data_IF_298020177275
#
_entry.id   IF_298020177275
#
_cell.length_a   1.000
_cell.length_b   1.000
_cell.length_c   1.000
_cell.angle_alpha   90.00
_cell.angle_beta   90.00
_cell.angle_gamma   90.00
#
_symmetry.space_group_name_H-M   'P 1'
#
loop_
_entity.id
_entity.type
_entity.pdbx_description
1 polymer ?
#
# COMPACT_ATOMS: atom_id res chain seq x y z
N UNK A 1 3.41 -16.65 -6.76
CA UNK A 1 2.99 -15.51 -7.88
C UNK A 1 1.33 -15.49 -8.01
N UNK A 2 0.79 -14.00 -8.16
CA UNK A 2 -0.63 -14.14 -8.72
C UNK A 2 -0.56 -13.19 -9.76
N UNK A 3 -1.71 -13.31 -10.44
CA UNK A 3 -1.49 -12.32 -11.82
C UNK A 3 -2.51 -11.97 -12.26
N UNK A 4 -3.03 -10.77 -12.50
CA UNK A 4 -4.53 -10.46 -12.52
C UNK A 4 -4.78 -9.51 -13.86
N UNK A 5 -5.26 -9.42 -14.62
CA UNK A 5 -5.76 -9.03 -15.41
C UNK A 5 -7.51 -8.60 -15.41
N UNK A 6 -8.15 -8.75 -14.51
CA UNK A 6 -9.30 -8.87 -14.55
C UNK A 6 -9.75 -8.03 -13.61
N UNK A 7 -11.23 -7.84 -13.80
CA UNK A 7 -11.56 -6.96 -12.18
C UNK A 7 -11.71 -7.95 -11.03
N UNK A 8 -11.80 -8.05 -9.37
CA UNK A 8 -11.64 -8.44 -8.58
C UNK A 8 -12.71 -7.47 -7.45
N UNK A 9 -13.38 -8.27 -6.81
CA UNK A 9 -14.67 -7.31 -6.25
C UNK A 9 -14.64 -8.19 -4.94
N UNK A 10 -14.35 -8.18 -3.79
CA UNK A 10 -13.75 -8.48 -2.55
C UNK A 10 -15.28 -7.58 -1.92
N UNK A 11 -15.49 -8.47 -0.47
CA UNK A 11 -17.09 -7.50 0.27
C UNK A 11 -17.38 -8.36 1.23
N UNK A 12 -17.50 -7.80 2.56
CA UNK A 12 -17.46 -8.27 3.93
C UNK A 12 -18.48 -7.47 4.74
N UNK A 13 -19.59 -7.91 5.14
CA UNK A 13 -20.31 -7.18 5.96
C UNK A 13 -19.98 -7.21 7.40
N UNK A 14 -19.36 -7.96 8.06
CA UNK A 14 -18.42 -8.05 9.49
C UNK A 14 -17.15 -8.04 9.53
N UNK A 15 -16.58 -8.48 8.37
CA UNK A 15 -15.39 -9.20 8.44
C UNK A 15 -14.12 -8.06 7.59
N UNK A 16 -13.68 -8.87 7.10
CA UNK A 16 -12.08 -8.23 6.73
C UNK A 16 -12.37 -8.61 4.78
N UNK A 17 -12.31 -7.68 3.99
CA UNK A 17 -12.06 -8.33 2.62
C UNK A 17 -11.04 -8.30 1.86
N UNK A 18 -9.82 -9.11 1.25
CA UNK A 18 -8.78 -8.73 0.75
C UNK A 18 -9.15 -8.91 -0.79
N UNK A 19 -8.65 -8.27 -1.90
CA UNK A 19 -8.83 -8.43 -3.02
C UNK A 19 -7.80 -9.25 -3.79
N UNK A 20 -6.52 -8.88 -3.30
CA UNK A 20 -5.20 -10.31 -3.64
C UNK A 20 -5.08 -10.35 -2.39
N UNK A 21 -4.56 -11.44 -1.76
CA UNK A 21 -4.03 -12.23 -1.05
C UNK A 21 -2.67 -13.37 -1.32
N UNK A 22 -1.27 -12.50 -1.74
CA UNK A 22 -0.57 -13.78 -2.30
C UNK A 22 0.12 -13.90 -0.78
N UNK A 23 0.90 -14.95 -0.15
CA UNK A 23 2.03 -15.62 0.93
C UNK A 23 2.84 -16.57 0.75
N UNK A 24 4.09 -16.46 1.48
CA UNK A 24 4.79 -17.33 0.39
C UNK A 24 6.27 -17.08 1.19
N UNK A 25 7.51 -17.80 0.36
CA UNK A 25 8.64 -17.93 0.67
C UNK A 25 9.15 -16.21 -0.02
N UNK A 26 8.60 -16.09 -1.15
CA UNK A 26 8.63 -15.34 -2.16
C UNK A 26 7.36 -14.86 -2.22
N UNK A 27 6.70 -13.67 -2.43
CA UNK A 27 5.79 -13.44 -2.98
C UNK A 27 5.75 -12.54 -4.36
N UNK A 28 4.97 -12.59 -5.39
CA UNK A 28 5.06 -11.33 -6.43
C UNK A 28 3.61 -11.31 -6.37
N UNK A 29 3.26 -10.18 -6.96
CA UNK A 29 1.86 -9.73 -7.20
C UNK A 29 1.76 -8.81 -8.45
N UNK A 30 1.34 -9.31 -9.81
CA UNK A 30 0.86 -8.15 -11.13
C UNK A 30 -0.29 -7.95 -10.80
N UNK A 31 -0.77 -6.63 -10.85
CA UNK A 31 -2.01 -6.33 -11.64
C UNK A 31 -2.15 -5.17 -12.34
N UNK A 32 -3.04 -5.72 -13.29
CA UNK A 32 -3.01 -4.44 -14.40
C UNK A 32 -4.98 -4.53 -14.34
N UNK A 33 -5.34 -4.86 -13.90
CA UNK A 33 -7.32 -4.71 -13.81
C UNK A 33 -7.49 -4.29 -12.40
N UNK A 34 -8.98 -4.09 -12.49
CA UNK A 34 -9.66 -2.99 -11.23
C UNK A 34 -9.57 -4.00 -9.96
N UNK A 35 -9.55 -3.68 -8.84
CA UNK A 35 -9.55 -4.07 -7.70
C UNK A 35 -9.90 -3.47 -6.63
N UNK A 36 -11.57 -3.97 -6.02
CA UNK A 36 -12.71 -3.10 -5.41
C UNK A 36 -12.65 -4.65 -3.64
N UNK A 37 -12.05 -3.67 -2.67
CA UNK A 37 -12.21 -4.19 -1.64
C UNK A 37 -12.90 -3.54 -0.51
N UNK A 38 -14.23 -4.45 0.01
CA UNK A 38 -15.02 -3.50 1.46
C UNK A 38 -15.47 -4.66 2.54
N UNK A 39 -14.71 -3.93 3.78
CA UNK A 39 -14.89 -4.86 4.65
C UNK A 39 -15.64 -3.96 5.94
N UNK A 40 -15.75 -4.32 6.79
CA UNK A 40 -16.02 -3.71 8.41
C UNK A 40 -15.04 -3.01 9.08
N UNK A 41 -13.88 -4.30 9.30
CA UNK A 41 -13.10 -4.73 10.45
C UNK A 41 -11.71 -3.89 9.61
N UNK A 42 -11.37 -4.70 8.53
CA UNK A 42 -10.42 -4.33 7.31
C UNK A 42 -11.11 -4.20 5.66
N UNK A 43 -10.41 -3.58 5.25
CA UNK A 43 -10.18 -3.42 3.47
C UNK A 43 -8.94 -3.65 3.29
N UNK A 44 -8.56 -4.24 2.07
CA UNK A 44 -6.82 -4.44 1.68
C UNK A 44 -7.28 -4.69 0.12
N UNK A 45 -6.97 -3.85 -0.94
CA UNK A 45 -7.10 -4.21 -2.06
C UNK A 45 -5.87 -5.54 -2.43
N UNK A 46 -4.24 -5.30 -2.22
CA UNK A 46 -3.50 -6.58 -2.45
C UNK A 46 -2.65 -6.38 -1.24
N UNK A 47 -2.71 -7.63 -1.03
CA UNK A 47 -1.96 -8.30 0.68
C UNK A 47 -0.45 -9.09 -0.14
N UNK A 48 0.64 -8.80 0.43
CA UNK A 48 1.95 -9.87 -0.53
C UNK A 48 2.98 -9.65 0.62
N UNK A 49 2.76 -10.75 0.84
CA UNK A 49 3.88 -11.23 2.18
C UNK A 49 4.63 -12.18 2.02
N UNK A 50 5.73 -12.17 1.93
CA UNK A 50 7.03 -13.45 2.14
C UNK A 50 7.97 -13.39 2.97
N UNK A 51 8.85 -14.46 3.14
CA UNK A 51 9.80 -14.64 4.06
C UNK A 51 10.92 -13.81 3.45
N UNK A 52 11.04 -13.74 2.08
CA UNK A 52 12.87 -13.96 1.40
C UNK A 52 12.49 -13.07 0.03
N UNK A 53 11.43 -12.19 -0.16
CA UNK A 53 11.08 -10.94 -1.17
C UNK A 53 9.81 -10.88 -1.16
N UNK A 54 9.45 -9.56 -1.43
CA UNK A 54 8.04 -8.78 -1.48
C UNK A 54 8.01 -8.38 -3.11
N UNK A 55 7.46 -8.73 -4.49
CA UNK A 55 7.36 -7.77 -5.39
C UNK A 55 6.12 -7.42 -5.52
N UNK A 56 5.41 -6.16 -6.02
CA UNK A 56 4.27 -5.76 -6.59
C UNK A 56 4.39 -4.69 -7.55
N UNK A 57 3.91 -5.49 -8.65
CA UNK A 57 3.64 -4.94 -9.86
C UNK A 57 2.12 -3.92 -10.16
N UNK A 58 1.79 -3.06 -10.19
CA UNK A 58 0.37 -2.65 -10.52
C UNK A 58 0.66 -1.49 -11.14
N UNK A 59 0.12 -1.97 -12.83
CA UNK A 59 0.31 -1.05 -13.83
C UNK A 59 -1.23 -1.07 -14.77
N UNK A 60 -2.29 -0.78 -13.96
CA UNK A 60 -3.44 -0.59 -14.35
C UNK A 60 -4.70 -1.07 -13.72
N UNK A 61 -5.81 -0.54 -14.43
CA UNK A 61 -6.71 -0.70 -13.34
C UNK A 61 -6.87 0.41 -12.07
N UNK A 62 -7.80 0.49 -11.12
CA UNK A 62 -7.91 1.54 -10.13
C UNK A 62 -7.82 0.21 -8.55
N UNK A 63 -7.03 0.60 -7.81
CA UNK A 63 -7.23 -0.06 -6.10
C UNK A 63 -7.90 0.77 -5.75
N UNK A 64 -9.42 0.40 -4.70
CA UNK A 64 -10.34 0.35 -4.31
C UNK A 64 -10.46 0.12 -2.60
N UNK A 65 -9.90 0.63 -1.97
CA UNK A 65 -10.10 -0.11 -0.53
C UNK A 65 -10.88 0.66 0.83
N UNK A 66 -12.30 0.33 0.81
CA UNK A 66 -12.57 0.91 2.49
C UNK A 66 -13.26 -0.19 3.38
N UNK A 67 -13.07 0.74 4.61
CA UNK A 67 -13.73 0.16 5.64
C UNK A 67 -13.87 0.82 6.28
N UNK A 68 -14.81 0.01 7.44
CA UNK A 68 -14.81 0.75 8.77
C UNK A 68 -13.98 1.33 9.58
N UNK A 69 -13.01 0.12 9.76
CA UNK A 69 -11.87 -0.04 10.51
C UNK A 69 -10.51 0.43 9.61
N UNK A 70 -10.06 -0.42 9.12
CA UNK A 70 -8.65 0.13 8.56
C UNK A 70 -8.76 -0.01 6.93
N UNK A 71 -8.37 0.61 5.77
CA UNK A 71 -8.21 0.60 4.66
C UNK A 71 -6.74 0.52 4.51
N UNK A 72 -6.05 -0.66 3.48
CA UNK A 72 -4.82 -0.62 2.80
C UNK A 72 -5.15 -1.05 1.40
N UNK A 73 -3.95 0.12 0.33
CA UNK A 73 -4.36 0.18 -1.04
C UNK A 73 -3.20 -1.56 -0.95
N UNK A 74 -2.13 -1.21 -0.90
CA UNK A 74 -1.11 -2.21 -1.49
C UNK A 74 -0.67 -2.15 0.45
N UNK A 75 -0.21 -3.80 0.99
CA UNK A 75 0.29 -3.72 1.29
C UNK A 75 1.43 -4.87 1.54
N UNK A 76 2.83 -4.29 0.94
CA UNK A 76 3.83 -5.54 0.60
C UNK A 76 4.99 -5.40 1.64
N UNK A 77 4.52 -6.85 2.55
CA UNK A 77 6.09 -7.01 3.24
C UNK A 77 6.71 -8.11 3.11
N UNK A 78 8.10 -8.04 3.64
CA UNK A 78 9.23 -9.15 4.00
C UNK A 78 9.95 -9.32 5.04
N UNK A 79 9.93 -10.68 5.71
CA UNK A 79 10.75 -10.36 6.63
C UNK A 79 12.27 -10.81 6.35
N UNK A 80 12.85 -11.20 5.69
CA UNK A 80 14.16 -11.47 5.43
C UNK A 80 15.04 -10.49 4.15
N UNK A 81 13.89 -10.29 3.35
CA UNK A 81 14.44 -9.84 1.73
C UNK A 81 13.46 -8.78 1.69
N UNK A 82 14.15 -8.60 0.33
CA UNK A 82 13.67 -6.73 -0.27
C UNK A 82 12.52 -6.79 -0.73
N UNK A 83 11.43 -5.24 -0.39
CA UNK A 83 10.32 -5.16 -0.72
C UNK A 83 10.44 -4.20 -2.32
N UNK A 84 9.82 -4.43 -2.96
CA UNK A 84 9.62 -3.60 -4.13
C UNK A 84 8.05 -3.54 -4.49
N UNK A 85 7.58 -2.15 -5.00
CA UNK A 85 6.21 -1.84 -4.99
C UNK A 85 6.57 -0.56 -6.02
N UNK A 86 6.41 -1.15 -7.73
CA UNK A 86 6.01 -0.30 -8.71
C UNK A 86 4.20 0.22 -9.15
N UNK A 87 3.95 1.10 -8.86
CA UNK A 87 2.48 1.52 -9.01
C UNK A 87 2.53 2.65 -10.00
N UNK A 88 1.54 2.53 -11.31
CA UNK A 88 0.97 3.19 -12.26
C UNK A 88 -0.62 3.67 -11.66
N UNK A 89 -1.26 2.97 -11.05
CA UNK A 89 -2.55 3.50 -11.50
C UNK A 89 -3.02 3.64 -9.68
N UNK A 90 -4.31 4.61 -10.02
CA UNK A 90 -4.68 5.39 -8.45
C UNK A 90 -5.39 3.78 -7.74
N UNK A 91 -4.89 4.44 -6.64
CA UNK A 91 -5.28 4.10 -5.04
C UNK A 91 -5.96 4.92 -4.29
N UNK A 92 -7.14 4.33 -3.75
CA UNK A 92 -7.89 4.93 -3.02
C UNK A 92 -8.23 3.80 -1.88
N UNK A 93 -7.39 4.11 -0.77
CA UNK A 93 -7.42 3.34 0.74
C UNK A 93 -8.48 4.76 1.90
N UNK A 94 -9.60 3.72 2.17
CA UNK A 94 -10.53 4.83 3.31
C UNK A 94 -10.54 3.97 4.53
N UNK A 95 -10.51 4.14 5.23
CA UNK A 95 -10.45 3.30 7.26
C UNK A 95 -11.06 4.25 7.82
N UNK A 96 -12.21 4.81 8.14
CA UNK A 96 -13.05 5.42 8.89
C UNK A 96 -11.98 5.46 10.53
N UNK A 97 -11.93 4.20 11.26
CA UNK A 97 -11.45 4.21 12.77
C UNK A 97 -10.62 4.08 13.14
N UNK A 98 -9.44 2.56 12.23
CA UNK A 98 -7.92 2.75 12.50
C UNK A 98 -7.17 3.23 11.53
N UNK A 99 -7.57 3.77 10.58
CA UNK A 99 -6.79 4.44 9.60
C UNK A 99 -6.98 4.07 8.58
N UNK A 100 -6.06 4.70 7.25
CA UNK A 100 -5.84 4.60 5.85
C UNK A 100 -4.79 4.61 5.45
N UNK A 101 -3.81 3.82 4.73
CA UNK A 101 -2.85 3.72 4.36
C UNK A 101 -2.62 3.07 2.47
N UNK A 102 -2.58 4.28 1.99
CA UNK A 102 -1.79 3.87 0.01
C UNK A 102 -1.61 2.89 0.32
N UNK A 103 0.23 3.18 -0.04
CA UNK A 103 0.95 1.82 -0.04
C UNK A 103 1.72 1.85 1.35
N UNK A 104 1.87 0.65 1.95
CA UNK A 104 2.50 0.13 3.38
C UNK A 104 3.70 -1.13 2.61
N UNK A 105 5.20 -0.36 2.31
CA UNK A 105 5.53 -1.73 1.91
C UNK A 105 6.86 -1.66 2.79
N UNK A 106 7.30 -2.77 3.39
CA UNK A 106 8.13 -3.42 4.98
C UNK A 106 8.75 -3.72 4.69
N UNK A 107 10.31 -3.71 5.55
CA UNK A 107 11.15 -5.34 5.27
C UNK A 107 11.59 -5.22 7.14
N UNK A 108 11.48 -5.93 7.59
CA UNK A 108 12.02 -6.18 8.72
C UNK A 108 13.18 -6.44 8.99
N UNK A 109 13.76 -6.97 8.21
CA UNK A 109 15.28 -7.18 8.21
C UNK A 109 16.27 -6.16 7.61
N UNK A 110 17.39 -6.69 6.90
CA UNK A 110 18.17 -5.90 6.12
C UNK A 110 17.79 -6.16 4.25
N UNK A 111 16.43 -6.12 4.16
CA UNK A 111 16.08 -6.09 3.15
C UNK A 111 15.39 -4.69 2.52
N UNK A 112 16.46 -4.27 1.33
CA UNK A 112 16.06 -3.04 1.02
C UNK A 112 14.52 -2.73 0.67
N UNK A 113 13.80 -1.73 0.57
CA UNK A 113 12.44 -0.92 0.18
C UNK A 113 12.46 -0.22 -0.99
N UNK A 114 11.89 -0.49 -1.99
CA UNK A 114 11.62 0.46 -2.85
C UNK A 114 10.41 0.27 -3.25
N UNK A 115 9.64 2.27 -3.62
CA UNK A 115 8.70 2.53 -4.33
C UNK A 115 8.50 3.37 -5.04
N UNK A 116 8.27 2.57 -5.90
CA UNK A 116 7.59 3.93 -7.21
C UNK A 116 6.31 3.69 -7.63
N UNK A 117 6.16 5.30 -7.64
CA UNK A 117 4.64 5.92 -7.62
C UNK A 117 4.28 6.80 -8.77
N UNK A 118 3.94 5.95 -9.75
CA UNK A 118 3.21 7.42 -10.64
C UNK A 118 1.70 7.51 -10.76
N UNK A 119 1.11 6.55 -10.22
CA UNK A 119 -0.60 6.98 -10.27
C UNK A 119 -1.16 7.63 -9.32
N UNK A 120 -1.89 7.93 -8.71
CA UNK A 120 -2.76 8.86 -7.67
C UNK A 120 -2.95 8.34 -6.59
N UNK A 121 -2.22 8.75 -5.07
CA UNK A 121 -2.94 7.75 -4.08
C UNK A 121 -4.05 8.78 -3.29
N UNK A 122 -4.95 8.48 -2.79
CA UNK A 122 -6.28 9.14 -2.06
C UNK A 122 -6.01 7.77 -0.85
N UNK A 123 -5.28 8.66 0.71
CA UNK A 123 -5.64 7.85 2.10
C UNK A 123 -6.59 8.82 2.76
N UNK A 124 -7.66 8.46 3.18
CA UNK A 124 -8.88 9.32 4.01
C UNK A 124 -8.80 8.04 5.42
N UNK A 125 -9.17 9.02 5.93
CA UNK A 125 -9.23 8.78 7.91
C UNK A 125 -10.38 9.71 8.55
N UNK A 126 -11.67 9.18 9.42
CA UNK A 126 -11.55 10.04 10.57
C UNK A 126 -11.12 10.30 11.92
N UNK A 127 -10.85 8.67 12.25
CA UNK A 127 -10.38 9.29 13.96
C UNK A 127 -9.16 8.41 13.65
N UNK A 128 -8.45 7.34 12.70
CA UNK A 128 -6.98 6.92 12.61
C UNK A 128 -5.86 7.83 11.87
N UNK A 129 -4.98 7.33 11.37
CA UNK A 129 -3.97 8.03 10.81
C UNK A 129 -3.88 7.89 9.45
N UNK A 130 -3.98 9.02 8.65
CA UNK A 130 -3.95 8.61 7.05
C UNK A 130 -2.24 8.21 6.58
N UNK A 131 -1.91 7.80 5.83
CA UNK A 131 -0.58 8.17 4.71
C UNK A 131 -0.63 7.76 3.96
N UNK A 132 0.04 7.99 2.94
CA UNK A 132 -0.03 7.90 1.42
C UNK A 132 0.78 6.79 1.00
N UNK A 133 2.01 6.96 1.60
CA UNK A 133 3.50 6.08 1.25
C UNK A 133 3.88 5.74 2.77
N UNK A 134 3.77 4.69 3.05
CA UNK A 134 4.90 4.22 4.44
C UNK A 134 5.66 3.32 3.88
N UNK A 135 6.89 3.53 3.97
CA UNK A 135 8.22 3.25 3.52
C UNK A 135 9.28 2.54 4.66
N UNK A 136 9.28 1.26 5.21
CA UNK A 136 10.55 0.97 6.23
C UNK A 136 11.05 -0.26 5.68
N UNK A 137 12.74 0.14 5.99
CA UNK A 137 13.26 -1.56 6.77
C UNK A 137 13.88 -1.32 7.46
N UNK A 138 14.50 -2.42 8.39
CA UNK A 138 14.36 -2.12 10.05
C UNK A 138 16.05 -1.67 10.09
N UNK A 139 16.88 -2.45 8.93
CA UNK A 139 18.19 -2.36 8.70
C UNK A 139 19.04 -2.16 7.21
N UNK A 140 17.86 -1.87 6.26
CA UNK A 140 18.28 -2.17 4.75
C UNK A 140 18.57 -0.57 4.55
N UNK A 141 18.08 0.11 2.59
CA UNK A 141 18.07 1.51 2.05
C UNK A 141 16.41 0.95 1.91
N UNK A 142 15.97 2.57 2.30
CA UNK A 142 14.43 2.67 1.56
C UNK A 142 15.02 4.03 0.31
N UNK A 143 14.30 3.66 -0.46
CA UNK A 143 14.16 4.54 -2.04
C UNK A 143 12.53 4.22 -2.05
N UNK A 144 11.94 5.84 -1.91
CA UNK A 144 10.82 6.05 -2.94
C UNK A 144 10.70 7.53 -3.70
N UNK A 145 10.23 6.75 -5.07
CA UNK A 145 10.39 7.83 -6.43
C UNK A 145 9.08 7.51 -6.57
N UNK A 146 8.32 9.26 -6.48
CA UNK A 146 7.03 9.59 -6.56
C UNK A 146 6.64 10.24 -7.18
N UNK A 147 6.19 10.01 -8.53
CA UNK A 147 5.41 11.11 -9.43
C UNK A 147 4.20 11.68 -9.71
N UNK A 148 3.25 10.43 -9.21
CA UNK A 148 1.75 11.32 -9.04
C UNK A 148 1.39 11.65 -7.87
N UNK A 149 0.33 12.18 -7.94
CA UNK A 149 -0.52 13.21 -6.62
C UNK A 149 -0.45 12.31 -5.32
N UNK A 150 -0.14 12.71 -4.44
CA UNK A 150 -0.73 12.03 -2.87
C UNK A 150 -1.94 13.57 -2.02
N UNK A 151 -2.67 12.66 -1.35
CA UNK A 151 -3.81 13.26 -0.80
C UNK A 151 -3.54 12.14 0.62
N UNK A 152 -3.36 12.68 1.57
CA UNK A 152 -3.91 12.23 2.72
C UNK A 152 -4.16 13.05 3.87
N UNK A 153 -5.51 12.36 3.98
CA UNK A 153 -6.69 13.33 4.99
C UNK A 153 -6.75 12.67 5.98
N UNK A 154 -6.67 13.54 7.21
CA UNK A 154 -7.00 12.45 8.45
C UNK A 154 -7.69 13.84 9.06
N UNK A 155 -9.07 13.53 9.79
CA UNK A 155 -9.73 14.87 10.43
C UNK A 155 -9.51 14.71 12.21
N UNK A 156 -9.15 13.59 13.15
CA UNK A 156 -8.76 13.26 14.17
C UNK A 156 -7.32 12.98 14.54
N UNK A 157 -6.92 12.35 13.30
CA UNK A 157 -5.54 11.60 13.41
C UNK A 157 -4.29 12.51 12.92
N UNK A 158 -3.33 11.67 12.73
CA UNK A 158 -1.73 12.63 11.71
C UNK A 158 -1.87 12.40 10.61
N UNK A 159 -2.00 12.93 9.88
CA UNK A 159 -1.62 12.61 8.17
C UNK A 159 -0.68 13.00 7.29
N UNK A 160 0.48 12.05 7.04
CA UNK A 160 1.67 11.78 6.40
C UNK A 160 1.27 11.36 4.64
N UNK A 161 1.69 12.17 4.06
CA UNK A 161 1.89 12.21 2.92
C UNK A 161 2.79 10.75 2.27
N UNK A 162 3.79 10.73 2.29
CA UNK A 162 5.37 10.12 2.38
C UNK A 162 6.04 9.97 4.20
N UNK A 163 6.33 9.10 4.46
CA UNK A 163 6.64 8.30 5.67
C UNK A 163 7.51 7.11 4.86
N UNK A 164 9.34 7.90 4.70
CA UNK A 164 10.11 6.40 4.90
C UNK A 164 11.05 6.66 6.20
N UNK A 165 11.49 5.38 6.44
CA UNK A 165 12.63 5.17 7.58
C UNK A 165 13.76 3.92 6.72
N UNK A 166 14.64 4.03 6.85
CA UNK A 166 15.73 2.91 7.12
C UNK A 166 17.02 3.25 7.36
N UNK A 167 18.10 2.63 6.77
CA UNK A 167 19.65 2.70 7.13
C UNK A 167 19.80 3.79 6.39
N UNK A 168 19.94 4.09 5.03
CA UNK A 168 20.06 5.31 4.28
C UNK A 168 18.41 5.38 3.68
N UNK A 169 17.99 6.92 2.91
CA UNK A 169 16.61 6.80 2.69
C UNK A 169 16.86 8.10 1.87
N UNK A 170 16.23 7.58 0.68
CA UNK A 170 16.43 8.66 -0.44
C UNK A 170 14.89 8.46 -1.15
N UNK A 171 14.38 10.06 -1.07
CA UNK A 171 12.82 9.93 -1.70
C UNK A 171 13.06 11.49 -2.65
N UNK A 172 12.52 11.00 -3.47
CA UNK A 172 12.08 11.76 -4.58
C UNK A 172 10.42 12.08 -4.99
N UNK A 173 10.39 13.21 -4.96
CA UNK A 173 8.80 13.53 -5.31
C UNK A 173 8.60 14.91 -6.15
N UNK A 174 7.79 14.50 -7.17
CA UNK A 174 7.82 15.35 -8.37
C UNK A 174 5.60 15.86 -8.51
N UNK A 175 5.47 14.89 -7.99
CA UNK A 175 3.58 15.32 -7.40
C UNK A 175 3.47 16.19 -6.72
N UNK A 176 2.04 16.50 -6.59
CA UNK A 176 1.48 17.17 -5.38
C UNK A 176 1.60 16.59 -4.40
N UNK A 177 1.96 16.83 -2.94
CA UNK A 177 1.45 16.21 -1.89
C UNK A 177 0.59 17.35 -0.85
N UNK A 178 -0.78 16.91 -0.80
CA UNK A 178 -1.85 17.66 0.03
C UNK A 178 -1.91 16.47 1.43
N UNK A 179 -1.73 16.82 2.56
CA UNK A 179 -2.09 16.74 3.99
C UNK A 179 -2.50 17.49 4.81
#
# INVERSE_FOLDING_TARGET
TVDNSGSISAYSYYGVAYGVLARGAYSSVSNSGDIEASGFYAAAGIIATSYYGTTVTNTGGSISAIAVGEGLGIDARSFYGSVSVDNASDIEAVGIVLGATGINAVAYSDGAVSVDNSGSIYAGSLYGNSIGIYAYSAYGDVTVDNSGDITAISYYGLADGIFASGANVDVSNSGAIEV
#
